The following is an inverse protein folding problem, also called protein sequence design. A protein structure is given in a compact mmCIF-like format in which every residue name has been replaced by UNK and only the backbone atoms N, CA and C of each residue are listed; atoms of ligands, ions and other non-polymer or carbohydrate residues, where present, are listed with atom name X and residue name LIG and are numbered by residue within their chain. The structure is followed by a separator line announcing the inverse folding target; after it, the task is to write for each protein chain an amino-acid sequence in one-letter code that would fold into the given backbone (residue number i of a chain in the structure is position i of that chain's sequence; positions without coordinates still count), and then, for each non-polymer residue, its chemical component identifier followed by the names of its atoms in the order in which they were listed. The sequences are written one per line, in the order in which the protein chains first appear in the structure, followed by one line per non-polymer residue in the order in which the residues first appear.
data_IF_848810644366
#
_entry.id   IF_848810644366
#
_cell.length_a   1.000
_cell.length_b   1.000
_cell.length_c   1.000
_cell.angle_alpha   90.00
_cell.angle_beta   90.00
_cell.angle_gamma   90.00
#
_symmetry.space_group_name_H-M   'P 1'
#
loop_
_entity.id
_entity.type
_entity.pdbx_description
1 polymer ?
2 branched ?
3 non-polymer ?
4 non-polymer ?
5 water ?
#
# COMPACT_ATOMS: atom_id res chain seq x y z
N UNK A 1 11.48 13.90 -15.00
CA UNK A 1 12.76 13.48 -15.63
C UNK A 1 12.54 12.95 -17.04
N UNK A 2 13.61 12.90 -17.83
CA UNK A 2 13.54 12.43 -19.20
C UNK A 2 13.13 10.96 -19.30
N UNK A 3 12.06 10.71 -20.03
CA UNK A 3 11.57 9.35 -20.22
C UNK A 3 11.68 8.91 -21.67
N UNK A 4 12.48 7.89 -21.93
CA UNK A 4 12.64 7.39 -23.29
C UNK A 4 11.29 6.88 -23.78
N UNK A 5 11.13 6.80 -25.09
CA UNK A 5 9.88 6.35 -25.67
C UNK A 5 9.64 4.85 -25.49
N UNK A 6 8.37 4.46 -25.51
CA UNK A 6 7.99 3.07 -25.39
C UNK A 6 8.22 2.43 -26.75
N UNK A 7 8.41 1.11 -26.79
CA UNK A 7 8.62 0.44 -28.07
C UNK A 7 7.26 0.09 -28.66
N UNK A 8 7.25 -0.40 -29.90
CA UNK A 8 6.00 -0.79 -30.54
C UNK A 8 5.38 -1.86 -29.65
N UNK A 9 4.07 -1.78 -29.44
CA UNK A 9 3.36 -2.75 -28.61
C UNK A 9 1.99 -3.06 -29.21
N UNK A 10 1.62 -4.33 -29.21
CA UNK A 10 0.34 -4.75 -29.75
C UNK A 10 -0.59 -5.20 -28.62
N UNK A 11 -1.70 -4.48 -28.45
CA UNK A 11 -2.67 -4.81 -27.41
C UNK A 11 -4.06 -4.29 -27.80
N UNK A 12 -5.11 -4.77 -27.12
CA UNK A 12 -6.48 -4.33 -27.41
C UNK A 12 -6.62 -2.81 -27.29
N UNK A 13 -7.30 -2.21 -28.26
CA UNK A 13 -7.50 -0.78 -28.25
C UNK A 13 -8.49 -0.38 -27.16
N UNK A 14 -8.14 0.60 -26.33
CA UNK A 14 -9.08 1.01 -25.27
C UNK A 14 -10.36 1.50 -25.94
N UNK A 15 -11.50 1.27 -25.29
CA UNK A 15 -12.77 1.69 -25.85
C UNK A 15 -13.38 2.87 -25.12
N UNK A 16 -13.33 4.03 -25.76
CA UNK A 16 -13.85 5.27 -25.20
C UNK A 16 -15.30 5.20 -24.74
N UNK A 17 -16.14 4.50 -25.50
CA UNK A 17 -17.55 4.38 -25.17
C UNK A 17 -17.91 3.11 -24.40
N UNK A 18 -16.89 2.48 -23.83
CA UNK A 18 -17.07 1.27 -23.03
C UNK A 18 -16.30 1.44 -21.71
N UNK A 19 -17.02 1.68 -20.61
CA UNK A 19 -16.36 1.84 -19.31
C UNK A 19 -15.62 0.58 -18.86
N UNK A 20 -14.53 0.77 -18.14
CA UNK A 20 -13.73 -0.34 -17.63
C UNK A 20 -14.61 -1.26 -16.81
N UNK A 21 -15.10 -0.71 -15.71
CA UNK A 21 -15.96 -1.41 -14.78
C UNK A 21 -17.20 -0.56 -14.63
N UNK A 22 -18.36 -1.20 -14.52
CA UNK A 22 -19.60 -0.46 -14.34
C UNK A 22 -20.09 -0.73 -12.94
N UNK A 23 -19.38 -1.59 -12.23
CA UNK A 23 -19.75 -1.95 -10.87
C UNK A 23 -19.01 -1.21 -9.77
N UNK A 24 -17.92 -0.53 -10.12
CA UNK A 24 -17.14 0.21 -9.13
C UNK A 24 -16.61 1.54 -9.64
N UNK A 25 -16.27 2.41 -8.69
CA UNK A 25 -15.69 3.72 -9.00
C UNK A 25 -14.21 3.48 -9.32
N UNK A 26 -13.75 3.95 -10.47
CA UNK A 26 -12.36 3.73 -10.84
C UNK A 26 -11.48 4.99 -10.84
N UNK A 27 -12.03 6.10 -10.38
CA UNK A 27 -11.29 7.37 -10.30
C UNK A 27 -11.90 8.20 -9.19
N UNK A 28 -11.06 8.82 -8.36
CA UNK A 28 -11.58 9.65 -7.27
C UNK A 28 -11.97 11.03 -7.77
N UNK A 29 -12.62 11.84 -6.91
CA UNK A 29 -13.04 13.21 -7.26
C UNK A 29 -11.85 14.13 -7.55
N UNK A 30 -10.65 13.71 -7.14
CA UNK A 30 -9.46 14.52 -7.41
C UNK A 30 -8.65 13.90 -8.55
N UNK A 31 -9.33 13.07 -9.32
CA UNK A 31 -8.76 12.41 -10.49
C UNK A 31 -7.61 11.44 -10.27
N UNK A 32 -7.62 10.75 -9.14
CA UNK A 32 -6.60 9.74 -8.87
C UNK A 32 -7.25 8.41 -9.23
N UNK A 33 -6.53 7.56 -9.95
CA UNK A 33 -7.19 6.28 -10.29
C UNK A 33 -7.36 5.38 -9.06
N UNK A 34 -8.40 4.55 -9.11
CA UNK A 34 -8.66 3.58 -8.06
C UNK A 34 -8.35 2.27 -8.79
N UNK A 35 -7.31 1.60 -8.33
CA UNK A 35 -6.82 0.38 -8.96
C UNK A 35 -7.58 -0.91 -8.74
N UNK A 36 -8.32 -1.31 -9.76
CA UNK A 36 -9.11 -2.55 -9.78
C UNK A 36 -8.65 -3.39 -10.97
N UNK A 37 -8.81 -4.70 -10.89
CA UNK A 37 -8.45 -5.57 -12.00
C UNK A 37 -9.33 -5.14 -13.17
N UNK A 38 -8.73 -5.02 -14.35
CA UNK A 38 -9.50 -4.60 -15.53
C UNK A 38 -9.28 -3.14 -15.88
N UNK A 39 -8.69 -2.37 -14.96
CA UNK A 39 -8.46 -0.95 -15.24
C UNK A 39 -7.10 -0.71 -15.87
N UNK A 40 -6.18 -1.66 -15.71
CA UNK A 40 -4.84 -1.45 -16.26
C UNK A 40 -4.30 -2.55 -17.16
N UNK A 41 -3.40 -2.16 -18.05
CA UNK A 41 -2.73 -3.11 -18.93
C UNK A 41 -1.34 -3.17 -18.31
N UNK A 42 -1.05 -4.27 -17.61
CA UNK A 42 0.23 -4.42 -16.93
C UNK A 42 1.45 -4.41 -17.85
N UNK A 43 1.28 -4.82 -19.10
CA UNK A 43 2.42 -4.81 -20.02
C UNK A 43 2.88 -3.39 -20.29
N UNK A 44 1.93 -2.47 -20.49
CA UNK A 44 2.30 -1.09 -20.73
C UNK A 44 2.99 -0.52 -19.50
N UNK A 45 2.39 -0.72 -18.33
CA UNK A 45 2.94 -0.23 -17.08
C UNK A 45 4.32 -0.82 -16.79
N UNK A 46 4.51 -2.12 -17.02
CA UNK A 46 5.82 -2.72 -16.76
C UNK A 46 6.87 -2.02 -17.61
N UNK A 47 6.55 -1.78 -18.88
CA UNK A 47 7.47 -1.11 -19.80
C UNK A 47 7.88 0.25 -19.24
N UNK A 48 6.88 1.06 -18.89
CA UNK A 48 7.14 2.38 -18.36
C UNK A 48 8.06 2.38 -17.16
N UNK A 49 7.81 1.49 -16.19
CA UNK A 49 8.65 1.47 -15.01
C UNK A 49 10.02 0.82 -15.21
N UNK A 50 10.11 -0.16 -16.11
CA UNK A 50 11.39 -0.80 -16.35
C UNK A 50 12.33 0.15 -17.08
N UNK A 51 11.77 0.95 -17.98
CA UNK A 51 12.57 1.90 -18.75
C UNK A 51 13.19 2.91 -17.80
N UNK A 52 12.66 2.98 -16.59
CA UNK A 52 13.16 3.88 -15.56
C UNK A 52 14.05 3.15 -14.57
N UNK A 53 14.19 1.83 -14.75
CA UNK A 53 15.00 1.00 -13.86
C UNK A 53 14.55 1.25 -12.42
N UNK A 54 13.24 1.27 -12.23
CA UNK A 54 12.62 1.51 -10.93
C UNK A 54 12.98 0.48 -9.87
N UNK A 55 13.28 0.97 -8.67
CA UNK A 55 13.59 0.09 -7.55
C UNK A 55 12.52 0.31 -6.48
N UNK A 56 11.90 -0.77 -6.04
CA UNK A 56 10.86 -0.66 -5.02
C UNK A 56 11.31 -1.23 -3.69
N UNK A 57 11.18 -0.43 -2.63
CA UNK A 57 11.52 -0.91 -1.32
C UNK A 57 10.24 -1.40 -0.65
N UNK A 58 10.31 -2.55 0.04
CA UNK A 58 9.15 -3.09 0.74
C UNK A 58 9.53 -3.22 2.21
N UNK A 59 8.89 -2.44 3.07
CA UNK A 59 9.19 -2.46 4.49
C UNK A 59 8.17 -3.23 5.32
N UNK A 60 8.67 -3.99 6.28
CA UNK A 60 7.82 -4.77 7.17
C UNK A 60 8.45 -4.80 8.56
N UNK A 61 7.60 -4.84 9.57
CA UNK A 61 8.08 -4.92 10.94
C UNK A 61 7.68 -6.29 11.47
N UNK A 62 8.64 -6.99 12.04
CA UNK A 62 8.40 -8.32 12.58
C UNK A 62 9.00 -8.38 13.99
N UNK A 63 8.18 -8.00 14.97
CA UNK A 63 8.61 -8.00 16.36
C UNK A 63 8.05 -9.19 17.12
N UNK A 64 8.84 -9.70 18.06
CA UNK A 64 8.45 -10.83 18.88
C UNK A 64 7.92 -12.02 18.08
N UNK A 65 6.71 -12.47 18.41
CA UNK A 65 6.08 -13.62 17.75
C UNK A 65 5.77 -13.41 16.27
N UNK A 66 5.79 -12.16 15.81
CA UNK A 66 5.48 -11.87 14.43
C UNK A 66 6.53 -12.35 13.43
N UNK A 67 7.72 -12.66 13.92
CA UNK A 67 8.80 -13.14 13.05
C UNK A 67 8.42 -14.46 12.40
N UNK A 68 7.44 -15.16 12.99
CA UNK A 68 6.99 -16.44 12.46
C UNK A 68 6.26 -16.28 11.13
N UNK A 69 5.90 -15.05 10.79
CA UNK A 69 5.16 -14.77 9.55
C UNK A 69 6.07 -14.41 8.37
N UNK A 70 7.33 -14.13 8.64
CA UNK A 70 8.28 -13.73 7.60
C UNK A 70 8.47 -14.74 6.48
N UNK A 71 8.64 -16.01 6.84
CA UNK A 71 8.85 -17.05 5.85
C UNK A 71 7.80 -17.01 4.74
N UNK A 72 6.52 -17.17 5.10
CA UNK A 72 5.45 -17.16 4.11
C UNK A 72 5.32 -15.80 3.41
N UNK A 73 5.51 -14.72 4.16
CA UNK A 73 5.43 -13.38 3.60
C UNK A 73 6.43 -13.19 2.46
N UNK A 74 7.70 -13.46 2.74
CA UNK A 74 8.75 -13.30 1.73
C UNK A 74 8.63 -14.28 0.56
N UNK A 75 8.28 -15.53 0.85
CA UNK A 75 8.14 -16.53 -0.20
C UNK A 75 7.05 -16.15 -1.19
N UNK A 76 5.91 -15.68 -0.69
CA UNK A 76 4.82 -15.29 -1.58
C UNK A 76 5.14 -13.98 -2.28
N UNK A 77 5.90 -13.11 -1.63
CA UNK A 77 6.27 -11.84 -2.25
C UNK A 77 7.16 -12.15 -3.46
N UNK A 78 8.01 -13.15 -3.31
CA UNK A 78 8.91 -13.53 -4.41
C UNK A 78 8.14 -13.99 -5.63
N UNK A 79 6.96 -14.54 -5.42
CA UNK A 79 6.15 -15.03 -6.53
C UNK A 79 5.19 -14.00 -7.11
N UNK A 80 4.78 -13.03 -6.31
CA UNK A 80 3.78 -12.05 -6.74
C UNK A 80 4.08 -10.56 -6.66
N UNK A 81 5.09 -10.17 -5.89
CA UNK A 81 5.38 -8.75 -5.72
C UNK A 81 6.45 -8.17 -6.62
N UNK A 82 6.05 -7.24 -7.48
CA UNK A 82 6.95 -6.55 -8.38
C UNK A 82 7.90 -7.47 -9.15
N UNK A 83 7.42 -8.65 -9.54
CA UNK A 83 8.27 -9.59 -10.28
C UNK A 83 8.76 -8.95 -11.59
N UNK A 84 10.08 -8.95 -11.78
CA UNK A 84 10.66 -8.37 -12.98
C UNK A 84 11.35 -7.05 -12.71
N UNK A 85 11.03 -6.45 -11.56
CA UNK A 85 11.61 -5.19 -11.17
C UNK A 85 12.57 -5.36 -10.00
N UNK A 86 13.36 -4.33 -9.72
CA UNK A 86 14.30 -4.37 -8.60
C UNK A 86 13.53 -4.18 -7.31
N UNK A 87 13.75 -5.07 -6.36
CA UNK A 87 13.08 -5.00 -5.08
C UNK A 87 14.06 -5.10 -3.93
N UNK A 88 13.89 -4.23 -2.94
CA UNK A 88 14.74 -4.25 -1.76
C UNK A 88 13.81 -4.39 -0.57
N UNK A 89 13.91 -5.54 0.12
CA UNK A 89 13.10 -5.80 1.29
C UNK A 89 13.81 -5.22 2.50
N UNK A 90 13.06 -4.60 3.40
CA UNK A 90 13.64 -4.05 4.62
C UNK A 90 12.87 -4.67 5.77
N UNK A 91 13.49 -5.61 6.47
CA UNK A 91 12.84 -6.26 7.59
C UNK A 91 13.33 -5.68 8.91
N UNK A 92 12.44 -4.96 9.59
CA UNK A 92 12.76 -4.37 10.89
C UNK A 92 12.33 -5.38 11.95
N UNK A 93 13.30 -5.90 12.69
CA UNK A 93 12.97 -6.90 13.69
C UNK A 93 13.85 -6.80 14.94
N UNK A 94 13.34 -7.36 16.04
CA UNK A 94 14.06 -7.37 17.30
C UNK A 94 14.79 -8.71 17.43
N UNK A 95 14.64 -9.55 16.41
CA UNK A 95 15.28 -10.86 16.40
C UNK A 95 15.93 -11.15 15.04
N UNK A 96 17.01 -10.44 14.73
CA UNK A 96 17.73 -10.60 13.45
C UNK A 96 18.05 -12.05 13.08
N UNK A 97 18.48 -12.83 14.07
CA UNK A 97 18.83 -14.23 13.85
C UNK A 97 17.65 -15.12 13.51
N UNK A 98 16.44 -14.67 13.84
CA UNK A 98 15.24 -15.45 13.57
C UNK A 98 14.68 -15.25 12.16
N UNK A 99 15.23 -14.30 11.42
CA UNK A 99 14.78 -14.04 10.07
C UNK A 99 15.11 -15.26 9.21
N UNK A 100 14.10 -15.85 8.56
CA UNK A 100 14.32 -17.05 7.72
C UNK A 100 15.13 -16.76 6.46
N UNK A 101 15.94 -17.74 6.06
CA UNK A 101 16.75 -17.62 4.86
C UNK A 101 15.85 -17.96 3.66
N UNK A 102 15.37 -16.90 3.00
CA UNK A 102 14.48 -17.07 1.85
C UNK A 102 15.25 -16.85 0.55
N UNK A 103 15.07 -17.76 -0.41
CA UNK A 103 15.73 -17.66 -1.70
C UNK A 103 15.08 -16.56 -2.53
N UNK A 104 15.88 -15.58 -2.94
CA UNK A 104 15.36 -14.47 -3.74
C UNK A 104 15.73 -14.52 -5.21
N UNK A 105 14.89 -13.94 -6.04
CA UNK A 105 15.15 -13.89 -7.46
C UNK A 105 16.21 -12.83 -7.71
N UNK A 106 16.78 -12.82 -8.91
CA UNK A 106 17.81 -11.85 -9.27
C UNK A 106 17.26 -10.42 -9.19
N UNK A 107 18.12 -9.48 -8.80
CA UNK A 107 17.70 -8.08 -8.72
C UNK A 107 16.88 -7.77 -7.48
N UNK A 108 16.79 -8.74 -6.58
CA UNK A 108 16.02 -8.58 -5.36
C UNK A 108 16.92 -8.84 -4.15
N UNK A 109 16.84 -7.97 -3.16
CA UNK A 109 17.67 -8.14 -1.98
C UNK A 109 16.92 -7.86 -0.69
N UNK A 110 17.48 -8.33 0.41
CA UNK A 110 16.86 -8.14 1.72
C UNK A 110 17.84 -7.64 2.75
N UNK A 111 17.43 -6.62 3.50
CA UNK A 111 18.27 -6.07 4.55
C UNK A 111 17.54 -6.24 5.87
N UNK A 112 18.26 -6.71 6.88
CA UNK A 112 17.67 -6.89 8.20
C UNK A 112 18.11 -5.72 9.07
N UNK A 113 17.12 -5.00 9.58
CA UNK A 113 17.40 -3.85 10.43
C UNK A 113 16.95 -4.19 11.85
N UNK A 114 17.89 -4.17 12.80
CA UNK A 114 17.55 -4.49 14.18
C UNK A 114 16.96 -3.28 14.88
N UNK A 115 15.93 -3.52 15.69
CA UNK A 115 15.27 -2.45 16.43
C UNK A 115 15.24 -2.82 17.91
N UNK A 137 14.65 8.38 6.78
CA UNK A 137 16.10 8.04 6.76
C UNK A 137 16.68 8.20 5.35
N UNK A 138 17.87 8.80 5.29
CA UNK A 138 18.55 9.06 4.02
C UNK A 138 18.88 7.79 3.25
N UNK A 139 19.04 6.68 3.96
CA UNK A 139 19.37 5.41 3.33
C UNK A 139 18.34 5.08 2.25
N UNK A 140 17.06 5.27 2.59
CA UNK A 140 15.97 4.99 1.66
C UNK A 140 16.04 5.84 0.39
N UNK A 141 16.36 7.12 0.55
CA UNK A 141 16.44 8.04 -0.58
C UNK A 141 17.46 7.66 -1.64
N UNK A 142 18.55 7.01 -1.22
CA UNK A 142 19.58 6.63 -2.18
C UNK A 142 19.53 5.17 -2.60
N UNK A 143 18.62 4.40 -2.00
CA UNK A 143 18.53 2.99 -2.36
C UNK A 143 17.29 2.60 -3.16
N UNK A 144 16.17 3.26 -2.91
CA UNK A 144 14.95 2.94 -3.64
C UNK A 144 14.22 4.17 -4.17
N UNK A 145 13.30 3.95 -5.12
CA UNK A 145 12.52 5.03 -5.71
C UNK A 145 11.16 5.17 -5.07
N UNK A 146 10.62 4.04 -4.61
CA UNK A 146 9.33 3.97 -3.98
C UNK A 146 9.40 3.11 -2.73
N UNK A 147 8.53 3.40 -1.77
CA UNK A 147 8.46 2.63 -0.54
C UNK A 147 7.05 2.11 -0.37
N UNK A 148 6.94 0.82 -0.04
CA UNK A 148 5.66 0.17 0.18
C UNK A 148 5.73 -0.35 1.62
N UNK A 149 4.78 0.08 2.44
CA UNK A 149 4.75 -0.31 3.85
C UNK A 149 3.56 -1.19 4.15
N UNK A 150 3.83 -2.44 4.57
CA UNK A 150 2.76 -3.39 4.87
C UNK A 150 2.99 -4.16 6.17
N UNK A 151 1.96 -4.89 6.58
CA UNK A 151 2.00 -5.71 7.79
C UNK A 151 2.63 -7.05 7.38
N UNK A 152 3.31 -7.70 8.31
CA UNK A 152 4.00 -8.97 8.05
C UNK A 152 3.12 -10.22 8.10
N UNK A 153 2.06 -10.19 8.90
CA UNK A 153 1.17 -11.34 9.01
C UNK A 153 0.20 -11.37 7.83
N UNK A 154 0.78 -11.48 6.63
CA UNK A 154 0.02 -11.49 5.40
C UNK A 154 0.73 -12.37 4.39
N UNK A 155 0.07 -12.67 3.27
CA UNK A 155 0.68 -13.45 2.21
C UNK A 155 0.15 -12.95 0.89
N UNK A 156 1.01 -12.98 -0.14
CA UNK A 156 0.58 -12.55 -1.47
C UNK A 156 -0.03 -13.77 -2.14
N UNK A 157 -1.17 -13.59 -2.78
CA UNK A 157 -1.85 -14.69 -3.45
C UNK A 157 -2.01 -14.40 -4.94
N UNK A 158 -1.74 -13.16 -5.33
CA UNK A 158 -1.84 -12.79 -6.74
C UNK A 158 -0.97 -11.57 -7.02
N UNK A 159 -0.94 -11.16 -8.28
CA UNK A 159 -0.14 -10.03 -8.73
C UNK A 159 -0.32 -8.72 -7.96
N UNK A 160 0.81 -8.16 -7.55
CA UNK A 160 0.86 -6.86 -6.88
C UNK A 160 2.08 -6.25 -7.56
N UNK A 161 1.83 -5.38 -8.54
CA UNK A 161 2.92 -4.80 -9.30
C UNK A 161 3.01 -3.30 -9.38
N UNK A 162 3.68 -2.82 -10.42
CA UNK A 162 3.89 -1.39 -10.62
C UNK A 162 2.64 -0.55 -10.82
N UNK A 163 1.49 -1.20 -11.02
CA UNK A 163 0.24 -0.46 -11.17
C UNK A 163 -0.06 0.35 -9.89
N UNK A 164 0.56 -0.02 -8.77
CA UNK A 164 0.30 0.72 -7.53
C UNK A 164 1.24 1.91 -7.31
N UNK A 165 2.35 1.93 -8.03
CA UNK A 165 3.35 2.98 -7.86
C UNK A 165 2.89 4.37 -8.31
N UNK A 166 3.15 5.36 -7.46
CA UNK A 166 2.70 6.73 -7.69
C UNK A 166 3.31 7.52 -6.53
N UNK A 167 3.25 8.87 -6.59
CA UNK A 167 3.83 9.62 -5.48
C UNK A 167 3.30 9.25 -4.09
N UNK A 168 1.99 9.04 -3.98
CA UNK A 168 1.38 8.70 -2.70
C UNK A 168 0.11 7.86 -2.87
N UNK A 169 0.05 6.70 -2.24
CA UNK A 169 -1.14 5.88 -2.36
C UNK A 169 -1.63 5.29 -1.05
N UNK A 170 -2.94 5.11 -0.96
CA UNK A 170 -3.55 4.51 0.22
C UNK A 170 -4.38 3.34 -0.27
N UNK A 171 -4.80 2.46 0.64
CA UNK A 171 -5.58 1.29 0.27
C UNK A 171 -6.94 1.29 0.95
N UNK A 172 -7.99 0.99 0.20
CA UNK A 172 -9.34 0.93 0.75
C UNK A 172 -9.51 -0.25 1.70
N UNK A 173 -9.85 0.04 2.94
CA UNK A 173 -10.06 -0.96 3.97
C UNK A 173 -11.15 -1.93 3.50
N UNK A 174 -10.86 -3.24 3.51
CA UNK A 174 -11.80 -4.28 3.09
C UNK A 174 -13.15 -4.35 3.79
N UNK A 175 -13.22 -3.82 5.01
CA UNK A 175 -14.48 -3.88 5.73
C UNK A 175 -15.28 -2.58 5.73
N UNK A 176 -14.83 -1.59 4.96
CA UNK A 176 -15.52 -0.30 4.93
C UNK A 176 -15.70 0.32 3.56
N UNK A 177 -15.21 -0.35 2.51
CA UNK A 177 -15.31 0.23 1.17
C UNK A 177 -16.73 0.56 0.73
N UNK A 178 -17.73 -0.12 1.30
CA UNK A 178 -19.10 0.16 0.94
C UNK A 178 -19.88 0.90 2.00
N UNK A 179 -19.16 1.50 2.95
CA UNK A 179 -19.82 2.22 4.05
C UNK A 179 -19.88 3.73 3.83
N UNK A 180 -20.82 4.37 4.53
CA UNK A 180 -20.96 5.83 4.45
C UNK A 180 -19.90 6.38 5.41
N UNK A 181 -19.42 7.58 5.13
CA UNK A 181 -18.39 8.19 5.96
C UNK A 181 -18.79 8.23 7.43
N UNK A 182 -20.09 8.35 7.69
CA UNK A 182 -20.63 8.40 9.04
C UNK A 182 -20.22 7.15 9.83
N UNK A 183 -20.16 6.02 9.14
CA UNK A 183 -19.81 4.75 9.77
C UNK A 183 -18.31 4.47 9.88
N UNK A 184 -17.50 5.24 9.15
CA UNK A 184 -16.05 5.04 9.20
C UNK A 184 -15.55 5.20 10.63
N UNK A 185 -14.67 4.31 11.06
CA UNK A 185 -14.14 4.40 12.43
C UNK A 185 -12.98 5.38 12.57
N UNK A 186 -13.16 6.60 12.08
CA UNK A 186 -12.15 7.65 12.18
C UNK A 186 -12.10 8.04 13.66
N UNK A 187 -11.09 8.83 14.03
CA UNK A 187 -11.01 9.32 15.40
C UNK A 187 -12.05 10.43 15.41
N UNK A 188 -12.96 10.38 16.37
CA UNK A 188 -14.03 11.38 16.44
C UNK A 188 -13.91 12.41 17.56
N UNK A 189 -12.87 12.32 18.37
CA UNK A 189 -12.67 13.27 19.45
C UNK A 189 -11.86 14.47 18.99
N UNK A 190 -12.45 15.68 19.07
CA UNK A 190 -11.79 16.91 18.65
C UNK A 190 -10.45 17.15 19.36
N UNK A 191 -10.25 16.49 20.48
CA UNK A 191 -9.01 16.65 21.24
C UNK A 191 -7.83 15.98 20.57
N UNK A 192 -8.12 15.08 19.64
CA UNK A 192 -7.07 14.35 18.91
C UNK A 192 -6.70 15.01 17.60
N UNK A 193 -5.41 14.92 17.24
CA UNK A 193 -4.90 15.49 16.01
C UNK A 193 -5.42 14.71 14.80
N UNK A 194 -5.89 13.49 15.04
CA UNK A 194 -6.43 12.63 13.99
C UNK A 194 -7.93 12.83 13.81
N UNK A 195 -8.49 13.77 14.55
CA UNK A 195 -9.93 14.05 14.50
C UNK A 195 -10.48 14.34 13.11
N UNK A 196 -11.58 13.67 12.78
CA UNK A 196 -12.25 13.88 11.49
C UNK A 196 -13.76 13.87 11.76
N UNK A 197 -14.42 15.03 11.57
CA UNK A 197 -15.86 15.14 11.80
C UNK A 197 -16.70 14.24 10.89
N UNK A 198 -17.94 14.01 11.30
CA UNK A 198 -18.86 13.15 10.58
C UNK A 198 -19.18 13.56 9.13
N UNK A 199 -19.05 14.84 8.81
CA UNK A 199 -19.35 15.31 7.47
C UNK A 199 -18.10 15.43 6.58
N UNK A 200 -17.01 14.83 7.02
CA UNK A 200 -15.77 14.84 6.26
C UNK A 200 -15.26 13.42 6.03
N UNK A 201 -14.43 13.26 5.01
CA UNK A 201 -13.89 11.95 4.71
C UNK A 201 -14.24 11.46 3.32
N UNK A 202 -13.24 10.91 2.62
CA UNK A 202 -13.45 10.38 1.28
C UNK A 202 -13.63 8.87 1.41
N UNK A 203 -12.62 8.22 1.97
CA UNK A 203 -12.63 6.78 2.15
C UNK A 203 -12.00 6.43 3.49
N UNK A 204 -12.03 5.16 3.83
CA UNK A 204 -11.38 4.71 5.05
C UNK A 204 -10.21 3.86 4.57
N UNK A 205 -9.00 4.38 4.73
CA UNK A 205 -7.81 3.67 4.29
C UNK A 205 -7.25 2.77 5.36
N UNK A 206 -6.58 1.71 4.91
CA UNK A 206 -5.95 0.72 5.77
C UNK A 206 -4.59 1.19 6.24
N UNK A 207 -4.27 0.94 7.51
CA UNK A 207 -2.96 1.34 8.00
C UNK A 207 -1.92 0.33 7.56
N UNK A 208 -2.38 -0.86 7.19
CA UNK A 208 -1.47 -1.93 6.77
C UNK A 208 -0.96 -1.99 5.34
N UNK A 209 -1.30 -1.02 4.50
CA UNK A 209 -0.82 -1.04 3.12
C UNK A 209 -0.89 0.36 2.51
N UNK A 210 0.24 1.05 2.50
CA UNK A 210 0.33 2.38 1.92
C UNK A 210 1.75 2.57 1.41
N UNK A 211 1.98 3.61 0.64
CA UNK A 211 3.32 3.83 0.10
C UNK A 211 3.35 4.99 -0.87
N UNK A 212 4.44 5.05 -1.64
CA UNK A 212 4.59 6.12 -2.60
C UNK A 212 6.08 6.39 -2.78
N UNK A 213 6.42 7.58 -3.26
CA UNK A 213 7.83 7.92 -3.43
C UNK A 213 8.45 7.97 -2.04
N UNK A 214 9.76 7.80 -1.96
CA UNK A 214 10.41 7.85 -0.67
C UNK A 214 10.09 9.18 0.01
N UNK A 215 10.19 10.26 -0.75
CA UNK A 215 9.91 11.59 -0.22
C UNK A 215 8.50 11.72 0.37
N UNK A 216 7.49 11.29 -0.37
CA UNK A 216 6.12 11.39 0.14
C UNK A 216 5.86 10.49 1.33
N UNK A 217 6.47 9.30 1.34
CA UNK A 217 6.27 8.38 2.45
C UNK A 217 6.93 8.94 3.70
N UNK A 218 8.10 9.54 3.54
CA UNK A 218 8.79 10.11 4.70
C UNK A 218 8.03 11.34 5.23
N UNK A 219 7.43 12.12 4.34
CA UNK A 219 6.65 13.28 4.76
C UNK A 219 5.43 12.83 5.57
N UNK A 220 4.78 11.76 5.11
CA UNK A 220 3.62 11.22 5.80
C UNK A 220 4.01 10.68 7.18
N UNK A 221 5.10 9.91 7.23
CA UNK A 221 5.56 9.32 8.49
C UNK A 221 5.96 10.42 9.47
N UNK A 222 6.60 11.46 8.94
CA UNK A 222 7.04 12.57 9.77
C UNK A 222 5.81 13.27 10.37
N UNK A 223 4.80 13.49 9.54
CA UNK A 223 3.58 14.17 9.99
C UNK A 223 2.83 13.34 11.03
N UNK A 224 2.74 12.04 10.80
CA UNK A 224 2.02 11.19 11.74
C UNK A 224 2.75 11.08 13.08
N UNK A 225 4.07 10.96 13.06
CA UNK A 225 4.81 10.89 14.30
C UNK A 225 4.66 12.17 15.11
N UNK A 226 4.71 13.32 14.44
CA UNK A 226 4.56 14.59 15.13
C UNK A 226 3.15 14.71 15.71
N UNK A 227 2.16 14.25 14.96
CA UNK A 227 0.77 14.31 15.41
C UNK A 227 0.54 13.40 16.62
N UNK A 228 1.13 12.20 16.57
CA UNK A 228 1.00 11.24 17.66
C UNK A 228 1.68 11.75 18.93
N UNK A 229 2.76 12.51 18.76
CA UNK A 229 3.48 13.08 19.90
C UNK A 229 2.62 14.14 20.58
N UNK A 230 1.94 14.95 19.77
CA UNK A 230 1.07 15.99 20.30
C UNK A 230 -0.07 15.35 21.08
N UNK A 231 -0.63 14.27 20.54
CA UNK A 231 -1.71 13.55 21.21
C UNK A 231 -1.17 12.96 22.51
N UNK A 232 0.03 12.40 22.43
CA UNK A 232 0.69 11.80 23.59
C UNK A 232 0.79 12.81 24.73
N UNK A 233 1.26 14.00 24.41
CA UNK A 233 1.41 15.07 25.39
C UNK A 233 0.07 15.55 25.93
N UNK A 234 -0.98 15.43 25.13
CA UNK A 234 -2.31 15.84 25.54
C UNK A 234 -3.04 14.69 26.23
N UNK A 235 -2.32 13.58 26.44
CA UNK A 235 -2.90 12.44 27.11
C UNK A 235 -4.03 11.76 26.37
N UNK A 236 -3.92 11.66 25.05
CA UNK A 236 -4.97 11.02 24.26
C UNK A 236 -4.35 10.12 23.21
N UNK A 237 -5.02 9.01 22.92
CA UNK A 237 -4.55 8.03 21.93
C UNK A 237 -5.67 7.75 20.94
N UNK A 238 -5.41 8.00 19.66
CA UNK A 238 -6.39 7.79 18.60
C UNK A 238 -6.98 6.38 18.66
N UNK A 239 -8.29 6.29 18.44
CA UNK A 239 -9.03 5.03 18.48
C UNK A 239 -8.35 3.89 17.73
N UNK A 240 -7.83 4.17 16.55
CA UNK A 240 -7.14 3.13 15.78
C UNK A 240 -5.68 3.46 15.53
N UNK A 241 -5.09 4.16 16.49
CA UNK A 241 -3.69 4.54 16.48
C UNK A 241 -3.14 5.03 15.14
N UNK A 242 -2.11 4.35 14.63
CA UNK A 242 -1.48 4.73 13.36
C UNK A 242 -2.48 4.93 12.24
N UNK A 243 -3.40 3.98 12.10
CA UNK A 243 -4.41 4.02 11.06
C UNK A 243 -5.29 5.27 11.12
N UNK A 244 -5.56 5.75 12.32
CA UNK A 244 -6.38 6.95 12.48
C UNK A 244 -5.64 8.17 11.95
N UNK A 245 -4.35 8.26 12.23
CA UNK A 245 -3.54 9.39 11.76
C UNK A 245 -3.33 9.31 10.26
N UNK A 246 -3.15 8.10 9.76
CA UNK A 246 -2.96 7.90 8.32
C UNK A 246 -4.19 8.45 7.60
N UNK A 247 -5.37 8.14 8.12
CA UNK A 247 -6.60 8.61 7.49
C UNK A 247 -6.72 10.13 7.51
N UNK A 248 -6.28 10.77 8.58
CA UNK A 248 -6.35 12.22 8.66
C UNK A 248 -5.37 12.81 7.64
N UNK A 249 -4.18 12.22 7.54
CA UNK A 249 -3.18 12.69 6.60
C UNK A 249 -3.66 12.60 5.14
N UNK A 250 -4.22 11.45 4.77
CA UNK A 250 -4.69 11.25 3.41
C UNK A 250 -5.96 12.06 3.11
N UNK A 251 -6.64 12.51 4.15
CA UNK A 251 -7.83 13.33 3.93
C UNK A 251 -7.31 14.71 3.51
N UNK A 252 -6.25 15.17 4.18
CA UNK A 252 -5.65 16.48 3.91
C UNK A 252 -4.65 16.52 2.75
N UNK A 253 -4.07 15.37 2.40
CA UNK A 253 -3.12 15.26 1.29
C UNK A 253 -3.65 14.09 0.47
N UNK A 254 -4.45 14.38 -0.54
CA UNK A 254 -5.07 13.35 -1.37
C UNK A 254 -4.07 12.42 -2.06
N UNK A 255 -4.25 11.11 -1.89
CA UNK A 255 -3.33 10.18 -2.55
C UNK A 255 -3.47 10.28 -4.06
N UNK A 256 -2.37 10.06 -4.77
CA UNK A 256 -2.37 10.14 -6.24
C UNK A 256 -2.90 8.86 -6.90
N UNK A 257 -3.10 7.82 -6.08
CA UNK A 257 -3.70 6.55 -6.51
C UNK A 257 -4.30 5.94 -5.25
N UNK A 258 -5.41 5.23 -5.40
CA UNK A 258 -6.05 4.55 -4.30
C UNK A 258 -6.15 3.08 -4.72
N UNK A 259 -5.72 2.16 -3.87
CA UNK A 259 -5.77 0.75 -4.21
C UNK A 259 -7.11 0.16 -3.75
N UNK A 260 -7.69 -0.71 -4.56
CA UNK A 260 -8.98 -1.32 -4.21
C UNK A 260 -8.74 -2.40 -3.14
N UNK A 261 -9.83 -2.92 -2.54
CA UNK A 261 -9.68 -3.95 -1.52
C UNK A 261 -9.02 -5.22 -2.02
N UNK A 262 -8.82 -5.33 -3.33
CA UNK A 262 -8.14 -6.49 -3.89
C UNK A 262 -6.74 -6.58 -3.27
N UNK A 263 -6.20 -5.42 -2.91
CA UNK A 263 -4.85 -5.33 -2.37
C UNK A 263 -4.65 -5.63 -0.89
N UNK A 264 -5.74 -5.82 -0.15
CA UNK A 264 -5.64 -6.21 1.25
C UNK A 264 -7.01 -6.73 1.65
N UNK A 265 -7.16 -8.05 1.57
CA UNK A 265 -8.42 -8.71 1.87
C UNK A 265 -8.28 -9.77 2.96
N UNK A 266 -9.43 -10.17 3.52
CA UNK A 266 -9.47 -11.21 4.53
C UNK A 266 -10.63 -12.09 4.10
N UNK A 267 -10.31 -13.15 3.37
CA UNK A 267 -11.32 -14.06 2.85
C UNK A 267 -12.13 -14.80 3.90
N UNK A 268 -11.46 -15.25 4.97
CA UNK A 268 -12.16 -15.97 6.03
C UNK A 268 -13.26 -15.11 6.64
N UNK A 269 -12.96 -13.82 6.82
CA UNK A 269 -13.90 -12.90 7.41
C UNK A 269 -14.87 -12.20 6.45
N UNK A 270 -14.42 -11.95 5.23
CA UNK A 270 -15.25 -11.23 4.25
C UNK A 270 -15.63 -12.02 3.00
N UNK A 271 -15.14 -13.25 2.90
CA UNK A 271 -15.48 -14.07 1.74
C UNK A 271 -14.84 -13.61 0.45
N UNK A 272 -15.58 -13.72 -0.65
CA UNK A 272 -15.09 -13.32 -1.96
C UNK A 272 -16.21 -12.72 -2.79
N UNK A 273 -16.47 -11.42 -2.62
CA UNK A 273 -17.53 -10.71 -3.35
C UNK A 273 -17.29 -10.69 -4.86
N UNK A 274 -18.36 -10.57 -5.62
CA UNK A 274 -18.27 -10.53 -7.08
C UNK A 274 -17.41 -9.34 -7.53
N UNK A 275 -17.46 -8.27 -6.75
CA UNK A 275 -16.71 -7.06 -7.06
C UNK A 275 -15.20 -7.27 -7.05
N UNK A 276 -14.74 -8.36 -6.44
CA UNK A 276 -13.31 -8.68 -6.38
C UNK A 276 -12.96 -9.78 -7.37
N UNK A 277 -12.29 -9.40 -8.46
CA UNK A 277 -11.89 -10.35 -9.48
C UNK A 277 -10.60 -11.07 -9.09
N UNK A 278 -9.87 -10.48 -8.17
CA UNK A 278 -8.64 -11.06 -7.68
C UNK A 278 -8.43 -10.71 -6.21
N UNK A 279 -7.81 -11.63 -5.47
CA UNK A 279 -7.46 -11.43 -4.06
C UNK A 279 -5.95 -11.50 -4.15
N UNK A 280 -5.30 -10.34 -4.03
CA UNK A 280 -3.85 -10.25 -4.20
C UNK A 280 -2.98 -10.36 -2.95
N UNK A 281 -3.44 -9.75 -1.86
CA UNK A 281 -2.68 -9.72 -0.61
C UNK A 281 -3.69 -9.97 0.49
N UNK A 282 -3.46 -11.01 1.30
CA UNK A 282 -4.42 -11.35 2.34
C UNK A 282 -3.88 -11.62 3.74
N UNK A 283 -4.78 -11.58 4.70
CA UNK A 283 -4.44 -11.83 6.09
C UNK A 283 -4.21 -13.31 6.27
N UNK A 284 -3.33 -13.67 7.20
CA UNK A 284 -3.03 -15.07 7.46
C UNK A 284 -3.74 -15.49 8.76
N UNK A 285 -4.77 -16.33 8.64
CA UNK A 285 -5.57 -16.83 9.76
C UNK A 285 -4.76 -17.64 10.77
X LIG B 1 -15.66 -5.12 9.83
X LIG B 1 -15.37 -4.27 11.08
X LIG B 1 -13.90 -3.81 11.10
X LIG B 1 -12.94 -4.95 10.82
X LIG B 1 -13.40 -5.81 9.64
X LIG B 1 -12.50 -7.04 9.58
X LIG B 1 -17.57 -3.16 11.17
X LIG B 1 -18.31 -1.82 11.04
X LIG B 1 -16.24 -3.08 11.08
X LIG B 1 -16.95 -5.70 10.06
X LIG B 1 -13.62 -3.23 12.39
X LIG B 1 -11.59 -4.55 10.52
X LIG B 1 -14.77 -6.24 9.80
X LIG B 1 -12.55 -7.73 10.83
X LIG B 1 -18.20 -4.21 11.25
X LIG B 2 -10.91 -3.88 11.59
X LIG B 2 -9.43 -4.25 11.45
X LIG B 2 -8.59 -3.41 12.43
X LIG B 2 -8.88 -1.92 12.22
X LIG B 2 -10.39 -1.67 12.37
X LIG B 2 -10.67 -0.19 12.13
X LIG B 2 -9.25 -5.66 11.70
X LIG B 2 -7.21 -3.66 12.21
X LIG B 2 -8.46 -1.54 10.90
X LIG B 2 -11.09 -2.47 11.40
X LIG B 2 -12.06 0.07 12.29
X LIG B 3 -8.08 -6.17 11.06
X LIG B 3 -7.81 -7.60 11.55
X LIG B 3 -8.95 -8.54 11.13
X LIG B 3 -9.19 -8.44 9.62
X LIG B 3 -9.39 -6.98 9.23
X LIG B 3 -9.59 -6.86 7.71
X LIG B 3 -7.64 -7.62 12.96
X LIG B 3 -8.60 -9.88 11.47
X LIG B 3 -8.09 -9.00 8.92
X LIG B 3 -8.26 -6.18 9.63
X LIG C 1 0.66 7.27 9.76
X LIG D 1 6.36 -0.74 7.45
X LIG E 1 7.58 2.39 5.39
X LIG F 1 -11.07 -1.26 -18.67
X LIG G 1 -0.73 12.10 10.02
#
# INVERSE_FOLDING_TARGET
EFMVSLPRMVYPQPKVLTPCRKDVLVVTPWLAPIVWEGTFNIDILNEQFRLQNTTIGLTVFAIKKYVAFLKLFLETAEKHFMVGHRVHYYVFTDQPAAVPRVTLGTGRQLSVLEVRAYKRWQDVSMRRMEMISDFCERRFLSEVDYLVCVDVDMEFRDHVGVEILTPLFGTLHPGFYGSSREAFTYERRPQSQAYIPKDEGDFYYLGGFFGGSVQEVQRLTRACHQAMMVDQANGIEAVWHDESHLNKYLLRHKPTKVLSPEYLWDQQLLGWPAVLRKLRFTAVPKNHQAVRNP
NAG C1 C2 C3 C4 C5 C6 C7 C8 N2 O1 O3 O4 O5 O6 O7
GAL C1 C2 C3 C4 C5 C6 O2 O3 O4 O5 O6
FUC C1 C2 C3 C4 C5 C6 O2 O3 O4 O5
HG HG
CL CL
HG HG
HG HG
HG HG
#
